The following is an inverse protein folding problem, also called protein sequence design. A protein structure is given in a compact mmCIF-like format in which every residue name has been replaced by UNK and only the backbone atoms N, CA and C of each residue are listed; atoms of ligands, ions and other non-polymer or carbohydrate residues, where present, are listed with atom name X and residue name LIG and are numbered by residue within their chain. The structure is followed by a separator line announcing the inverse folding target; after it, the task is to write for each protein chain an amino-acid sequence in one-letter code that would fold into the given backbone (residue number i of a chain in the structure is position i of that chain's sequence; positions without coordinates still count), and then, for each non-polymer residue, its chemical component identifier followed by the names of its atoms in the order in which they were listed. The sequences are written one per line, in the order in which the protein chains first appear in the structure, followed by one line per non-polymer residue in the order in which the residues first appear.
data_IF_051520732778
#
_entry.id   IF_051520732778
#
_cell.length_a   1.000
_cell.length_b   1.000
_cell.length_c   1.000
_cell.angle_alpha   90.00
_cell.angle_beta   90.00
_cell.angle_gamma   90.00
#
_symmetry.space_group_name_H-M   'P 1'
#
loop_
_entity.id
_entity.type
_entity.pdbx_description
1 polymer ?
#
# COMPACT_ATOMS: atom_id res chain seq x y z
N UNK A 1 -9.09 20.22 -8.03
CA UNK A 1 -8.09 20.30 -7.80
C UNK A 1 -8.03 18.84 -7.20
N UNK A 2 -6.29 18.16 -7.75
CA UNK A 2 -5.93 16.86 -7.19
C UNK A 2 -4.72 17.58 -6.44
N UNK A 3 -4.53 17.08 -5.04
CA UNK A 3 -2.96 17.47 -4.67
C UNK A 3 -2.59 16.05 -4.11
N UNK A 4 -1.00 15.86 -4.46
CA UNK A 4 -0.36 14.70 -4.44
C UNK A 4 0.42 14.17 -2.71
N UNK A 5 0.04 13.83 -2.49
CA UNK A 5 0.74 13.37 -0.82
C UNK A 5 2.01 12.29 -0.91
N UNK A 6 2.76 12.57 -0.87
CA UNK A 6 4.12 11.09 -1.05
C UNK A 6 3.96 10.49 0.63
N UNK A 7 4.65 9.09 0.54
CA UNK A 7 4.97 8.66 2.07
C UNK A 7 6.06 9.54 3.03
N UNK A 8 5.60 10.23 4.26
CA UNK A 8 6.11 10.88 4.95
C UNK A 8 8.08 10.35 5.21
N UNK A 9 8.01 9.11 5.72
CA UNK A 9 8.69 8.38 5.93
C UNK A 9 10.03 7.53 4.86
N UNK A 10 9.75 8.09 3.83
CA UNK A 10 10.79 7.60 2.76
C UNK A 10 12.13 7.59 3.15
N UNK A 11 12.83 7.99 3.78
CA UNK A 11 13.62 7.97 4.02
C UNK A 11 14.57 7.47 5.30
N UNK A 12 13.44 6.95 5.99
CA UNK A 12 14.39 6.13 7.13
C UNK A 12 13.08 4.87 6.96
N UNK A 13 12.25 4.72 5.98
CA UNK A 13 12.02 2.80 5.48
C UNK A 13 12.73 2.44 4.81
N UNK A 14 13.42 3.45 4.16
CA UNK A 14 14.78 2.50 3.02
C UNK A 14 15.88 3.48 2.97
N UNK A 15 17.12 2.34 2.54
CA UNK A 15 18.55 2.79 2.59
C UNK A 15 18.50 4.54 2.27
N UNK A 16 19.12 5.03 2.65
CA UNK A 16 19.18 7.17 2.89
C UNK A 16 19.86 7.04 1.65
N UNK A 17 20.64 6.42 1.32
CA UNK A 17 21.43 6.60 0.06
C UNK A 17 20.71 6.78 -1.42
N UNK A 18 19.51 6.24 -1.29
CA UNK A 18 18.69 5.67 -2.61
C UNK A 18 17.87 7.33 -2.89
N UNK A 19 17.81 8.46 -1.49
CA UNK A 19 16.90 9.87 -1.68
C UNK A 19 18.27 10.83 -0.60
N UNK A 20 19.48 10.66 -1.09
CA UNK A 20 20.22 11.11 0.15
C UNK A 20 19.93 12.85 0.12
N UNK A 21 19.54 13.67 -0.51
CA UNK A 21 18.84 14.84 -0.42
C UNK A 21 17.62 15.20 -0.40
N UNK A 22 17.09 14.14 -0.55
CA UNK A 22 15.51 14.68 -0.15
C UNK A 22 15.25 14.49 1.13
N UNK A 23 13.98 15.65 1.86
CA UNK A 23 13.50 15.38 2.84
C UNK A 23 12.07 15.20 2.88
N UNK A 24 11.56 14.52 3.41
CA UNK A 24 9.98 14.12 4.04
C UNK A 24 9.49 14.11 5.16
N UNK A 25 7.98 14.33 5.33
CA UNK A 25 8.07 14.58 6.52
C UNK A 25 6.08 14.69 6.34
N UNK A 26 5.83 15.04 7.52
CA UNK A 26 4.28 15.40 7.49
C UNK A 26 4.01 16.97 7.63
N UNK A 27 3.78 17.72 6.92
CA UNK A 27 3.72 19.04 7.14
C UNK A 27 2.41 19.30 6.43
N UNK A 28 1.47 19.78 7.74
CA UNK A 28 0.40 20.27 7.46
C UNK A 28 0.15 21.50 7.44
N UNK A 29 0.96 21.97 7.85
CA UNK A 29 1.03 23.92 7.01
C UNK A 29 1.36 24.03 5.85
N UNK A 30 2.72 23.31 5.03
CA UNK A 30 2.27 23.13 3.40
C UNK A 30 1.12 22.72 2.66
N UNK A 31 0.81 21.40 3.27
CA UNK A 31 -0.59 20.92 2.98
C UNK A 31 -1.48 22.00 2.95
N UNK A 32 -1.81 22.96 3.96
CA UNK A 32 -2.60 23.63 4.08
C UNK A 32 -2.63 24.73 2.91
N UNK A 33 -1.57 25.72 2.93
CA UNK A 33 -1.06 26.46 1.71
C UNK A 33 -1.41 26.01 0.28
N UNK A 34 -1.19 24.74 -0.38
CA UNK A 34 -1.29 23.95 -0.89
C UNK A 34 -3.10 23.95 -1.56
N UNK A 35 -3.96 23.97 -0.31
CA UNK A 35 -5.23 23.49 -0.42
C UNK A 35 -5.86 24.95 -0.74
N UNK A 36 -5.26 25.90 0.24
CA UNK A 36 -5.58 27.46 0.16
C UNK A 36 -5.62 28.09 -1.25
N UNK A 37 -4.18 27.78 -1.77
CA UNK A 37 -3.62 27.78 -3.19
C UNK A 37 -4.60 27.19 -4.49
N UNK A 38 -5.19 26.04 -4.27
CA UNK A 38 -6.21 25.47 -4.64
C UNK A 38 -7.39 25.82 -4.98
N UNK A 39 -7.84 26.17 -3.65
CA UNK A 39 -9.07 26.94 -3.21
C UNK A 39 -9.36 28.77 -4.14
N UNK A 40 -7.95 29.32 -3.84
CA UNK A 40 -8.01 30.64 -4.37
C UNK A 40 -7.98 30.39 -6.07
N UNK A 41 -7.81 29.97 -6.90
CA UNK A 41 -7.35 29.22 -8.21
C UNK A 41 -9.07 28.69 -8.35
N UNK A 42 -9.68 28.45 -7.58
CA UNK A 42 -11.55 28.32 -8.26
C UNK A 42 -11.17 27.23 -8.12
N UNK A 43 -10.67 25.97 -7.47
CA UNK A 43 -11.23 24.52 -7.20
C UNK A 43 -12.31 24.55 -6.45
N UNK A 44 -13.26 23.65 -7.22
CA UNK A 44 -14.54 23.77 -6.26
C UNK A 44 -14.75 22.43 -5.60
N UNK A 45 -13.86 21.48 -6.04
CA UNK A 45 -13.57 20.30 -5.36
C UNK A 45 -12.32 20.35 -4.74
N UNK A 46 -11.30 19.57 -3.79
CA UNK A 46 -9.72 19.72 -3.30
C UNK A 46 -10.10 18.04 -3.17
N UNK A 47 -9.03 17.13 -3.30
CA UNK A 47 -9.22 16.03 -2.95
C UNK A 47 -7.60 15.10 -3.24
N UNK A 48 -7.13 15.11 -2.32
CA UNK A 48 -5.65 14.95 -2.04
C UNK A 48 -5.21 13.55 -1.84
N UNK A 49 -4.76 12.85 -3.25
CA UNK A 49 -4.18 11.69 -3.42
C UNK A 49 -2.89 10.86 -2.36
N UNK A 50 -3.34 10.86 -1.57
CA UNK A 50 -2.19 10.22 -0.10
C UNK A 50 -1.73 9.04 0.18
N UNK A 51 -0.66 9.05 0.30
CA UNK A 51 0.20 7.60 0.42
C UNK A 51 0.72 8.02 1.94
N UNK A 52 0.58 8.79 2.79
CA UNK A 52 0.90 8.80 4.01
C UNK A 52 0.51 7.61 5.24
N UNK A 53 -0.55 6.73 4.94
CA UNK A 53 -1.28 5.78 5.63
C UNK A 53 -2.34 6.49 6.59
N UNK A 54 -3.78 5.39 6.53
CA UNK A 54 -5.02 5.62 6.93
C UNK A 54 -4.86 6.48 7.95
N UNK A 55 -3.69 6.24 9.51
CA UNK A 55 -4.10 7.10 10.96
C UNK A 55 -4.02 8.56 10.99
N UNK A 56 -2.56 8.63 9.99
CA UNK A 56 -2.05 10.17 9.71
C UNK A 56 -2.68 10.87 8.55
N UNK A 57 -3.89 10.20 7.21
CA UNK A 57 -4.49 11.00 6.90
C UNK A 57 -5.89 11.38 7.49
N UNK A 58 -6.32 10.74 8.73
CA UNK A 58 -7.37 10.54 9.46
C UNK A 58 -6.81 11.99 10.36
N UNK A 59 -5.54 12.07 10.56
CA UNK A 59 -5.02 13.13 11.87
C UNK A 59 -4.72 14.25 10.70
N UNK A 60 -4.48 14.10 9.40
CA UNK A 60 -4.61 15.36 8.39
C UNK A 60 -5.59 16.12 8.55
N UNK A 61 -6.72 15.03 8.01
CA UNK A 61 -7.89 15.68 7.90
C UNK A 61 -8.35 16.46 8.89
N UNK A 62 -8.51 15.89 10.43
CA UNK A 62 -8.64 16.77 11.23
C UNK A 62 -8.03 18.18 11.75
N UNK A 63 -6.97 18.29 10.57
CA UNK A 63 -6.07 19.33 10.98
C UNK A 63 -5.92 20.57 9.76
N UNK A 64 -6.13 20.22 8.64
CA UNK A 64 -5.88 20.76 7.02
C UNK A 64 -7.48 20.94 6.73
N UNK A 65 -7.80 22.39 6.46
CA UNK A 65 -8.96 22.92 6.36
C UNK A 65 -9.18 23.01 4.76
N UNK A 66 -10.41 22.62 4.12
CA UNK A 66 -10.70 23.12 3.09
C UNK A 66 -10.46 21.36 1.74
N UNK A 67 -10.09 20.39 2.64
CA UNK A 67 -10.03 18.93 1.72
C UNK A 67 -11.40 18.55 1.69
N UNK A 68 -12.24 17.89 0.53
CA UNK A 68 -13.14 17.22 0.16
C UNK A 68 -13.21 15.96 0.72
N UNK A 69 -11.45 15.33 0.53
CA UNK A 69 -11.55 14.03 0.28
C UNK A 69 -10.15 13.34 0.49
N UNK A 70 -9.41 12.56 1.35
CA UNK A 70 -8.04 12.12 0.79
C UNK A 70 -8.90 10.53 0.41
N UNK A 71 -7.97 10.06 -0.79
CA UNK A 71 -8.07 9.38 -0.82
C UNK A 71 -6.60 8.28 -0.57
N UNK A 72 -6.28 7.46 0.22
CA UNK A 72 -5.08 7.16 0.68
C UNK A 72 -4.51 6.02 0.33
N UNK A 73 -3.77 5.13 0.85
CA UNK A 73 -2.52 4.45 0.36
C UNK A 73 -2.31 3.82 1.58
N UNK A 74 -0.70 3.26 1.42
CA UNK A 74 0.35 2.97 2.52
C UNK A 74 0.13 1.19 3.45
N UNK A 75 -1.19 1.79 4.12
CA UNK A 75 -1.62 0.96 5.07
C UNK A 75 -2.57 -0.40 4.77
N UNK A 76 -2.93 -0.44 2.95
CA UNK A 76 -3.22 -1.58 2.74
C UNK A 76 -5.27 -1.72 3.32
N UNK A 77 -5.94 -0.91 3.70
CA UNK A 77 -6.98 -0.80 4.32
C UNK A 77 -8.25 -0.99 3.08
N UNK A 78 -8.90 -1.84 2.95
CA UNK A 78 -10.09 -2.15 2.22
C UNK A 78 -11.33 -1.30 2.89
N UNK A 79 -11.93 0.39 2.93
CA UNK A 79 -12.52 0.75 3.45
C UNK A 79 -13.91 0.31 3.04
N UNK A 80 -14.95 0.13 3.39
CA UNK A 80 -16.15 0.05 2.87
C UNK A 80 -17.11 1.44 2.70
N UNK A 81 -16.76 2.10 3.66
CA UNK A 81 -17.38 3.50 3.37
C UNK A 81 -16.13 4.55 4.16
N UNK A 82 -16.32 5.86 3.47
CA UNK A 82 -15.61 6.40 3.72
C UNK A 82 -15.62 6.83 5.34
N UNK A 83 -14.57 7.22 5.96
CA UNK A 83 -14.43 7.75 7.58
C UNK A 83 -15.08 9.19 7.01
N UNK A 84 -15.65 9.71 7.85
CA UNK A 84 -15.75 11.55 7.77
C UNK A 84 -15.15 11.99 9.28
N UNK A 85 -14.54 12.76 8.40
CA UNK A 85 -13.63 13.67 9.51
C UNK A 85 -13.74 15.23 9.74
N UNK A 86 -14.33 15.46 10.53
CA UNK A 86 -15.26 16.91 11.50
C UNK A 86 -13.40 17.60 11.31
N UNK A 87 -13.09 18.81 11.13
CA UNK A 87 -12.48 19.89 11.48
C UNK A 87 -13.11 21.22 11.56
N UNK A 88 -12.16 22.27 11.48
CA UNK A 88 -12.90 23.64 12.05
C UNK A 88 -13.72 24.13 11.05
N UNK A 89 -13.45 23.70 9.32
CA UNK A 89 -14.14 24.37 8.87
C UNK A 89 -15.38 23.35 7.91
N UNK A 90 -15.64 22.18 8.29
CA UNK A 90 -16.25 21.36 7.41
C UNK A 90 -15.79 19.70 7.64
N UNK A 91 -15.84 19.07 6.69
CA UNK A 91 -15.94 17.11 7.11
C UNK A 91 -14.99 17.16 5.55
N UNK A 92 -14.14 16.24 5.85
CA UNK A 92 -12.99 15.55 4.99
C UNK A 92 -13.33 14.47 4.47
N UNK A 93 -13.58 13.57 3.73
CA UNK A 93 -14.38 11.94 3.74
C UNK A 93 -12.44 11.89 3.49
N UNK A 94 -12.10 10.34 3.82
CA UNK A 94 -11.15 9.48 4.03
C UNK A 94 -11.13 8.22 3.91
N UNK A 95 -10.67 7.16 2.59
CA UNK A 95 -10.71 6.38 2.26
C UNK A 95 -9.87 5.53 1.71
N UNK A 96 -9.15 4.74 1.66
CA UNK A 96 -8.53 3.51 1.17
C UNK A 96 -9.09 2.27 0.57
N UNK A 97 -8.37 1.65 -0.92
CA UNK A 97 -9.23 0.88 -1.31
C UNK A 97 -8.07 -0.41 -1.58
N UNK A 98 -7.78 -0.83 -0.19
CA UNK A 98 -6.85 -1.91 -0.34
C UNK A 98 -5.61 -1.91 -0.52
N UNK A 99 -5.15 -3.20 -1.43
CA UNK A 99 -4.23 -3.30 -1.64
C UNK A 99 -4.21 -4.40 -3.34
N UNK A 100 -3.33 -4.93 -4.37
CA UNK A 100 -2.85 -5.45 -4.88
C UNK A 100 -4.52 -5.59 -5.94
N UNK A 101 -5.21 -4.48 -6.49
CA UNK A 101 -6.29 -4.51 -7.46
C UNK A 101 -7.59 -5.07 -6.50
N UNK A 102 -7.12 -5.53 -5.23
CA UNK A 102 -8.82 -6.27 -4.61
C UNK A 102 -10.05 -5.58 -5.10
N UNK A 103 -9.84 -4.27 -5.13
CA UNK A 103 -10.81 -3.33 -4.61
C UNK A 103 -10.89 -2.21 -5.65
N UNK A 104 -11.70 -1.64 -6.01
CA UNK A 104 -12.04 0.04 -6.99
C UNK A 104 -13.06 0.93 -6.26
N UNK A 105 -11.82 1.82 -5.42
CA UNK A 105 -12.93 2.98 -4.73
C UNK A 105 -13.75 3.54 -5.56
N UNK A 106 -14.56 3.66 -6.17
CA UNK A 106 -16.00 4.95 -6.44
C UNK A 106 -16.34 5.89 -5.64
N UNK A 107 -15.70 7.52 -6.22
CA UNK A 107 -16.47 7.96 -4.95
C UNK A 107 -16.57 8.96 -6.71
N UNK A 108 -18.38 9.45 -5.89
CA UNK A 108 -18.82 10.30 -6.62
C UNK A 108 -19.42 11.55 -6.15
N UNK A 109 -19.26 13.02 -6.83
CA UNK A 109 -19.40 14.19 -6.02
C UNK A 109 -20.57 14.60 -6.17
N UNK A 110 -21.70 15.46 -5.90
CA UNK A 110 -22.52 15.80 -6.48
C UNK A 110 -21.99 17.76 -6.29
N UNK A 111 -21.67 18.70 -7.09
CA UNK A 111 -20.95 19.65 -6.93
C UNK A 111 -22.40 20.65 -7.69
N UNK A 112 -22.45 21.83 -6.49
CA UNK A 112 -23.74 22.61 -7.20
C UNK A 112 -23.09 24.11 -6.06
N UNK A 113 -23.01 24.77 -7.04
CA UNK A 113 -22.87 26.35 -6.54
C UNK A 113 -21.23 26.45 -6.07
N UNK A 114 -20.39 25.82 -6.66
CA UNK A 114 -19.50 25.69 -5.94
C UNK A 114 -18.89 25.42 -5.04
N UNK A 115 -19.26 24.36 -4.63
CA UNK A 115 -19.26 23.31 -3.54
C UNK A 115 -20.09 22.10 -3.50
N UNK A 116 -19.13 20.91 -2.78
CA UNK A 116 -19.73 19.64 -2.74
C UNK A 116 -20.75 19.35 -1.55
N UNK A 117 -21.52 19.15 -2.39
CA UNK A 117 -23.12 19.32 -1.52
C UNK A 117 -23.49 17.65 -0.93
N UNK A 118 -23.24 16.42 -1.67
CA UNK A 118 -23.19 15.65 -1.24
C UNK A 118 -22.38 14.36 -2.28
N UNK A 119 -22.30 12.99 -2.37
CA UNK A 119 -21.52 12.33 -2.11
C UNK A 119 -21.98 10.68 -2.17
N UNK A 120 -21.26 10.19 -3.52
CA UNK A 120 -21.89 8.57 -3.62
C UNK A 120 -20.71 7.87 -2.82
N UNK A 121 -20.75 6.61 -2.57
CA UNK A 121 -19.24 6.24 -2.62
C UNK A 121 -19.53 4.34 -2.45
N UNK A 122 -18.69 3.70 -3.45
CA UNK A 122 -18.90 2.32 -3.51
C UNK A 122 -17.37 1.80 -3.68
N UNK A 123 -17.20 0.67 -2.72
CA UNK A 123 -15.81 -0.12 -3.13
C UNK A 123 -16.25 -1.29 -3.61
N UNK A 124 -15.73 -1.53 -4.86
CA UNK A 124 -16.01 -2.50 -5.80
C UNK A 124 -14.88 -3.54 -5.46
N UNK A 125 -15.27 -4.58 -5.37
CA UNK A 125 -14.54 -5.69 -5.59
C UNK A 125 -13.96 -6.52 -7.12
N UNK A 126 -13.05 -6.36 -6.98
CA UNK A 126 -12.31 -6.93 -8.67
C UNK A 126 -11.88 -7.89 -8.53
N UNK A 127 -13.16 -9.17 -8.81
CA UNK A 127 -13.08 -10.72 -9.21
C UNK A 127 -12.67 -11.09 -10.79
N UNK A 128 -11.76 -11.17 -11.50
CA UNK A 128 -11.22 -11.51 -12.53
C UNK A 128 -12.02 -12.60 -13.04
N UNK A 129 -12.56 -13.40 -12.23
CA UNK A 129 -13.61 -14.96 -12.80
C UNK A 129 -15.19 -13.93 -13.29
N UNK A 130 -15.29 -12.75 -12.58
CA UNK A 130 -16.79 -12.25 -13.09
C UNK A 130 -16.57 -11.26 -13.90
N UNK A 131 -15.45 -10.53 -13.77
CA UNK A 131 -15.33 -9.59 -15.19
C UNK A 131 -14.13 -9.89 -16.63
N UNK A 132 -14.72 -9.63 -17.95
CA UNK A 132 -13.92 -9.86 -18.78
C UNK A 132 -12.85 -9.06 -18.75
N UNK A 133 -11.65 -9.65 -18.86
CA UNK A 133 -10.68 -9.04 -19.27
C UNK A 133 -10.40 -7.86 -20.56
N UNK A 134 -9.50 -7.06 -20.31
CA UNK A 134 -9.55 -5.71 -21.50
C UNK A 134 -8.33 -6.15 -22.11
N UNK A 135 -9.03 -6.58 -23.43
CA UNK A 135 -7.95 -7.00 -24.62
C UNK A 135 -6.34 -6.36 -25.02
N UNK A 136 -6.56 -5.41 -24.65
CA UNK A 136 -5.17 -4.46 -24.85
C UNK A 136 -4.25 -4.56 -23.77
N UNK A 137 -4.87 -4.74 -22.66
CA UNK A 137 -4.05 -4.98 -21.97
C UNK A 137 -3.67 -6.36 -21.28
N UNK A 138 -4.75 -7.34 -21.57
CA UNK A 138 -4.05 -8.59 -21.36
C UNK A 138 -2.76 -8.81 -22.49
N UNK A 139 -2.64 -8.38 -23.74
CA UNK A 139 -1.93 -8.29 -25.19
C UNK A 139 -0.64 -7.66 -24.34
N UNK A 140 -0.76 -6.42 -23.75
CA UNK A 140 0.39 -5.86 -22.72
C UNK A 140 1.39 -6.64 -21.52
N UNK A 141 0.17 -7.64 -21.04
CA UNK A 141 1.22 -8.32 -19.75
C UNK A 141 1.59 -9.45 -20.27
N UNK A 142 1.33 -10.19 -21.74
CA UNK A 142 1.64 -11.31 -21.77
C UNK A 142 2.78 -10.95 -22.50
N UNK A 143 2.71 -9.87 -23.24
CA UNK A 143 4.48 -9.35 -23.86
C UNK A 143 5.23 -9.08 -23.09
N UNK A 144 5.05 -8.24 -22.09
CA UNK A 144 5.97 -7.85 -20.90
C UNK A 144 6.19 -9.46 -20.18
N UNK A 145 5.66 -10.21 -19.65
CA UNK A 145 5.78 -11.49 -19.50
C UNK A 145 6.63 -12.64 -19.96
N UNK A 146 6.24 -12.34 -21.21
CA UNK A 146 6.38 -13.84 -22.48
C UNK A 146 8.12 -14.33 -21.87
N UNK A 147 9.10 -12.91 -22.23
CA UNK A 147 10.60 -13.28 -21.81
C UNK A 147 11.04 -13.77 -20.60
N UNK A 148 10.26 -13.88 -19.29
CA UNK A 148 10.28 -13.60 -17.83
C UNK A 148 9.76 -15.19 -17.65
N UNK A 149 8.75 -15.76 -18.04
CA UNK A 149 7.58 -16.89 -17.87
C UNK A 149 8.40 -17.85 -17.64
N UNK A 150 9.34 -18.91 -18.05
CA UNK A 150 10.56 -19.91 -17.53
C UNK A 150 11.01 -19.59 -16.39
N UNK A 151 11.42 -18.29 -15.90
CA UNK A 151 12.10 -18.30 -14.59
C UNK A 151 10.62 -17.87 -13.59
N UNK A 152 9.65 -17.03 -13.77
CA UNK A 152 8.36 -16.68 -13.27
C UNK A 152 7.59 -18.05 -12.60
N UNK A 153 7.74 -19.08 -13.58
CA UNK A 153 6.53 -20.09 -13.31
C UNK A 153 7.39 -21.16 -13.06
N UNK A 154 9.05 -21.39 -12.41
CA UNK A 154 9.67 -22.13 -11.49
C UNK A 154 9.04 -22.88 -10.56
N UNK A 155 8.24 -24.16 -10.82
CA UNK A 155 7.91 -24.61 -9.50
C UNK A 155 9.10 -24.48 -8.23
N UNK A 156 8.88 -24.48 -7.28
CA UNK A 156 9.82 -24.86 -6.18
C UNK A 156 9.34 -25.47 -5.38
N UNK A 157 8.15 -25.58 -4.40
CA UNK A 157 7.54 -26.37 -4.03
C UNK A 157 6.15 -26.82 -4.17
N UNK A 158 5.11 -27.62 -2.98
CA UNK A 158 4.18 -27.45 -3.03
C UNK A 158 4.04 -27.18 -1.55
N UNK A 159 2.61 -26.42 -1.47
CA UNK A 159 2.25 -26.11 0.01
C UNK A 159 0.99 -26.77 0.74
N UNK A 160 1.11 -27.77 1.75
CA UNK A 160 0.19 -28.36 2.51
C UNK A 160 -1.22 -27.18 3.32
N UNK A 161 -0.13 -26.17 3.83
CA UNK A 161 -1.59 -24.92 4.34
C UNK A 161 -1.69 -23.58 3.43
N UNK A 162 -2.21 -23.05 4.11
CA UNK A 162 -2.44 -21.87 3.60
C UNK A 162 -1.42 -20.19 4.25
N UNK A 163 -0.61 -20.10 3.14
CA UNK A 163 0.57 -19.30 3.10
C UNK A 163 -0.06 -17.80 3.00
N UNK A 164 0.23 -16.82 3.94
CA UNK A 164 -0.42 -15.29 3.83
C UNK A 164 0.59 -14.27 4.44
N UNK A 165 0.89 -13.50 4.43
CA UNK A 165 2.07 -12.41 5.21
C UNK A 165 1.01 -11.55 5.76
N UNK A 166 -0.09 -10.93 5.54
CA UNK A 166 -0.91 -9.64 6.60
C UNK A 166 -0.99 -10.51 7.93
N UNK A 167 -0.06 -9.98 9.03
CA UNK A 167 -0.87 -10.16 10.04
C UNK A 167 -0.06 -9.01 11.11
N UNK A 168 -0.45 -8.60 12.30
CA UNK A 168 0.54 -7.79 12.98
C UNK A 168 1.05 -7.82 13.83
N UNK A 169 1.41 -9.39 13.98
CA UNK A 169 2.59 -10.33 14.96
C UNK A 169 3.40 -11.77 13.94
N UNK A 170 2.13 -11.88 13.51
CA UNK A 170 2.66 -13.30 12.16
C UNK A 170 1.70 -13.48 11.01
N UNK A 171 2.39 -14.26 10.29
CA UNK A 171 1.93 -14.79 8.59
C UNK A 171 2.43 -15.88 8.43
N UNK A 172 2.17 -17.04 7.97
CA UNK A 172 2.65 -18.22 7.73
C UNK A 172 3.94 -17.69 6.58
N UNK A 173 3.66 -17.04 5.82
CA UNK A 173 5.07 -16.73 5.60
C UNK A 173 5.98 -16.39 5.70
N UNK A 174 5.71 -15.41 6.80
CA UNK A 174 6.51 -14.72 7.98
C UNK A 174 7.47 -15.86 8.61
N UNK A 175 6.93 -16.95 8.97
CA UNK A 175 7.76 -18.46 9.49
C UNK A 175 8.58 -19.23 8.20
N UNK A 176 7.48 -19.35 7.17
CA UNK A 176 8.95 -20.38 6.21
C UNK A 176 9.90 -19.60 5.99
N UNK A 177 9.46 -18.24 5.75
CA UNK A 177 11.24 -17.45 5.10
C UNK A 177 12.16 -17.84 6.41
N UNK A 178 11.88 -16.88 7.11
CA UNK A 178 12.91 -17.42 8.62
C UNK A 178 13.28 -18.58 8.80
N UNK A 179 12.32 -19.29 8.86
CA UNK A 179 12.57 -21.04 9.07
C UNK A 179 14.07 -21.50 7.68
N UNK A 180 13.72 -20.84 6.99
CA UNK A 180 14.71 -21.45 5.64
C UNK A 180 15.45 -20.53 5.71
N UNK A 181 15.80 -19.31 6.42
CA UNK A 181 16.88 -18.55 6.35
C UNK A 181 17.79 -18.99 7.57
N UNK A 182 17.01 -19.44 8.62
CA UNK A 182 17.48 -20.18 9.88
C UNK A 182 18.67 -21.36 9.46
N UNK A 183 17.64 -22.34 8.59
CA UNK A 183 18.52 -23.57 8.20
C UNK A 183 19.42 -23.56 7.27
N UNK A 184 19.50 -22.63 6.51
CA UNK A 184 20.75 -22.11 5.52
C UNK A 184 21.75 -21.13 5.91
N UNK A 185 21.37 -20.41 6.74
CA UNK A 185 22.47 -19.86 7.16
C UNK A 185 22.98 -20.09 8.84
N UNK A 186 22.24 -21.05 9.40
CA UNK A 186 22.92 -21.70 10.54
C UNK A 186 22.62 -20.82 12.11
N UNK A 187 20.89 -19.50 11.92
CA UNK A 187 21.30 -18.57 13.16
C UNK A 187 20.04 -19.25 14.02
N UNK A 188 20.45 -18.96 15.05
CA UNK A 188 19.16 -18.85 16.12
C UNK A 188 18.00 -18.53 15.87
N UNK A 189 17.73 -17.50 15.14
CA UNK A 189 16.89 -16.60 15.51
C UNK A 189 17.17 -15.76 13.73
N UNK A 190 16.01 -15.61 13.32
CA UNK A 190 15.39 -14.75 12.37
C UNK A 190 14.82 -13.66 12.20
N UNK A 191 14.30 -12.44 11.55
CA UNK A 191 13.99 -11.35 11.72
C UNK A 191 13.78 -11.25 9.98
N UNK A 192 12.31 -11.07 10.04
CA UNK A 192 11.53 -11.20 8.79
C UNK A 192 10.49 -9.50 8.86
N UNK A 193 11.20 -8.84 7.55
CA UNK A 193 10.66 -7.46 7.61
C UNK A 193 8.84 -7.67 7.66
N UNK A 194 8.20 -6.91 8.46
CA UNK A 194 6.57 -7.26 8.67
C UNK A 194 6.12 -6.22 7.62
N UNK A 195 6.26 -6.85 5.97
CA UNK A 195 5.79 -5.81 5.06
C UNK A 195 3.86 -6.01 5.19
N UNK A 196 3.47 -5.41 4.47
CA UNK A 196 1.67 -5.14 4.06
C UNK A 196 1.39 -5.90 2.57
N UNK A 197 2.80 -6.03 1.61
CA UNK A 197 2.46 -6.37 0.62
C UNK A 197 2.99 -7.43 0.22
N UNK A 198 2.52 -8.85 -0.89
CA UNK A 198 2.63 -10.04 -0.94
C UNK A 198 0.74 -10.05 -1.36
N UNK A 199 1.11 -11.93 -1.56
CA UNK A 199 -0.16 -12.99 -2.04
C UNK A 199 -0.91 -14.12 -1.35
N UNK A 200 -1.65 -14.70 -0.99
CA UNK A 200 -1.89 -15.54 -0.17
C UNK A 200 -1.60 -17.02 -1.47
N UNK A 201 -1.42 -18.15 -0.90
CA UNK A 201 -1.28 -19.29 -1.49
C UNK A 201 -2.03 -20.05 -1.10
N UNK A 202 -2.78 -21.08 -1.70
CA UNK A 202 -3.86 -22.03 -1.09
C UNK A 202 -3.30 -23.00 -0.80
N UNK A 203 -3.70 -24.41 0.18
CA UNK A 203 -2.91 -25.27 0.00
C UNK A 203 -3.45 -26.08 -1.09
N UNK A 204 -2.50 -26.99 -1.33
CA UNK A 204 -2.33 -27.88 -2.36
C UNK A 204 -1.72 -26.87 -4.06
N UNK A 205 -1.31 -25.65 -3.07
CA UNK A 205 -1.31 -24.42 -4.76
C UNK A 205 0.87 -24.94 -4.85
N UNK A 206 1.23 -24.26 -5.97
CA UNK A 206 2.59 -24.64 -6.47
C UNK A 206 3.27 -23.42 -5.89
N UNK A 207 3.83 -23.51 -5.15
CA UNK A 207 5.31 -22.18 -4.43
C UNK A 207 5.91 -21.93 -5.93
N UNK A 208 5.65 -20.83 -6.90
CA UNK A 208 6.52 -20.98 -8.20
C UNK A 208 7.35 -19.87 -7.26
N UNK A 209 8.58 -19.31 -8.23
CA UNK A 209 9.52 -18.32 -8.16
C UNK A 209 9.38 -16.82 -8.15
N UNK A 210 7.86 -16.85 -8.87
CA UNK A 210 7.08 -15.15 -8.99
C UNK A 210 6.45 -15.32 -7.63
N UNK A 211 5.58 -16.31 -7.38
CA UNK A 211 4.62 -16.05 -5.79
C UNK A 211 6.09 -15.88 -4.52
N UNK A 212 7.17 -16.45 -4.51
CA UNK A 212 8.62 -16.21 -3.88
C UNK A 212 8.86 -14.68 -3.90
N UNK A 213 9.11 -14.35 -5.46
CA UNK A 213 9.48 -12.89 -5.63
C UNK A 213 8.38 -11.81 -5.07
N UNK A 214 6.74 -12.37 -4.77
CA UNK A 214 5.99 -11.46 -4.74
C UNK A 214 5.91 -11.32 -2.87
N UNK A 215 7.03 -11.94 -2.30
CA UNK A 215 7.31 -11.90 -0.99
C UNK A 215 8.43 -11.12 -0.40
N UNK A 216 8.80 -11.04 -1.59
CA UNK A 216 10.97 -11.10 -1.09
C UNK A 216 11.41 -9.51 -2.10
N UNK A 217 10.61 -9.27 -3.26
CA UNK A 217 10.87 -8.53 -3.87
C UNK A 217 11.30 -6.87 -3.57
N UNK A 218 12.38 -6.85 -2.73
CA UNK A 218 12.63 -5.07 -2.45
C UNK A 218 13.75 -5.25 -3.59
N UNK A 219 14.46 -3.51 -3.75
CA UNK A 219 16.03 -3.84 -4.31
C UNK A 219 17.09 -4.24 -3.62
N UNK A 220 16.65 -4.28 -2.63
CA UNK A 220 18.16 -4.42 -1.27
C UNK A 220 17.82 -5.60 -0.65
N UNK A 221 18.04 -6.91 -1.13
CA UNK A 221 17.46 -8.04 -0.85
C UNK A 221 18.68 -9.19 0.10
N UNK A 222 19.68 -8.04 0.12
CA UNK A 222 20.97 -8.89 0.84
C UNK A 222 20.24 -9.37 1.96
N UNK A 223 20.66 -10.92 2.54
CA UNK A 223 20.63 -10.69 4.05
C UNK A 223 21.56 -11.69 4.71
N UNK A 224 21.54 -10.63 5.67
CA UNK A 224 22.67 -10.40 6.86
C UNK A 224 22.79 -12.03 8.16
N UNK A 225 23.95 -12.36 8.36
CA UNK A 225 23.95 -13.10 9.57
C UNK A 225 25.06 -12.47 10.39
N UNK A 226 24.35 -11.89 11.47
CA UNK A 226 24.93 -10.86 13.06
C UNK A 226 24.72 -11.50 14.25
N UNK A 227 25.79 -11.78 15.18
CA UNK A 227 26.17 -12.01 16.13
C UNK A 227 25.10 -10.82 16.58
N UNK A 228 24.72 -10.77 17.23
CA UNK A 228 23.29 -10.29 18.55
C UNK A 228 23.78 -9.94 20.06
N UNK A 229 23.36 -9.56 20.86
CA UNK A 229 23.68 -9.92 22.18
C UNK A 229 21.74 -9.82 22.64
N UNK A 230 21.60 -10.46 23.73
CA UNK A 230 19.79 -10.46 23.88
C UNK A 230 19.30 -9.46 24.04
N UNK A 231 20.30 -8.60 25.31
CA UNK A 231 19.48 -7.17 25.09
C UNK A 231 19.68 -6.57 23.93
N UNK A 232 20.49 -6.31 22.45
CA UNK A 232 20.11 -5.87 21.11
C UNK A 232 18.32 -6.48 20.74
N UNK A 233 18.32 -7.40 21.23
CA UNK A 233 17.14 -8.54 20.52
C UNK A 233 16.17 -7.99 21.12
N UNK A 234 15.84 -7.78 22.63
CA UNK A 234 15.00 -7.26 23.58
C UNK A 234 14.39 -5.40 23.43
#
# INVERSE_FOLDING_TARGET
ELIGQAFPYTPIANPRWMVPDWSFGIQDDNMQKAVDEARAKGAQVVVVLSHNGMDVDLKMAGRVTGIDAILGGHTHDGVPQPVKVRNAKGITLVTNAGSNGKFLGVLDFDVKGGKVRDFRYKLLPVFANLLPADAEMAALIDRVRAPHLPKLEKKLAVTEGLLYRRGNFNGSWDQLIPDAMIDVKGADIAFSPGFRWGTSILPGEAITLEQLMDQTAISYPTSTLTEMSGEQIK
#
